data_IF_403332099559
#
_entry.id   IF_403332099559
#
_cell.length_a   1.000
_cell.length_b   1.000
_cell.length_c   1.000
_cell.angle_alpha   90.00
_cell.angle_beta   90.00
_cell.angle_gamma   90.00
#
_symmetry.space_group_name_H-M   'P 1'
#
loop_
_entity.id
_entity.type
_entity.pdbx_description
1 polymer ?
#
# COMPACT_ATOMS: atom_id res chain seq x y z
N UNK A 1 59.65 -8.14 -11.55
CA UNK A 1 58.39 -8.50 -12.10
C UNK A 1 57.66 -8.42 -10.76
N UNK A 2 57.31 -7.79 -10.22
CA UNK A 2 56.30 -7.76 -8.86
C UNK A 2 54.77 -8.42 -10.04
N UNK A 3 54.28 -9.02 -9.13
CA UNK A 3 53.15 -9.93 -9.74
C UNK A 3 51.80 -9.13 -8.34
N UNK A 4 50.80 -8.38 -9.55
CA UNK A 4 50.15 -7.63 -9.44
C UNK A 4 49.19 -8.65 -9.01
N UNK A 5 48.88 -9.01 -7.36
CA UNK A 5 47.46 -9.41 -7.13
C UNK A 5 46.17 -9.38 -8.04
N UNK A 6 45.93 -10.48 -7.84
CA UNK A 6 44.87 -10.99 -8.60
C UNK A 6 43.91 -11.04 -7.40
N UNK A 7 43.69 -10.32 -6.50
CA UNK A 7 42.41 -10.06 -6.11
C UNK A 7 41.72 -8.74 -6.04
N UNK A 8 41.39 -8.52 -7.20
CA UNK A 8 39.98 -7.41 -7.65
C UNK A 8 38.66 -8.28 -7.39
N UNK A 9 37.96 -7.73 -6.12
CA UNK A 9 37.24 -8.48 -5.77
C UNK A 9 35.79 -8.88 -7.14
N UNK A 10 35.54 -10.37 -6.33
CA UNK A 10 33.94 -10.11 -7.24
C UNK A 10 32.81 -9.16 -6.96
N UNK A 11 32.65 -7.97 -6.35
CA UNK A 11 32.19 -7.09 -6.12
C UNK A 11 31.82 -5.79 -7.01
N UNK A 12 32.57 -5.85 -8.00
CA UNK A 12 32.31 -4.62 -9.39
C UNK A 12 31.75 -5.10 -10.34
N UNK A 13 31.44 -6.49 -10.88
CA UNK A 13 30.63 -6.90 -11.94
C UNK A 13 29.13 -6.65 -11.64
N UNK A 14 28.36 -5.73 -11.36
CA UNK A 14 27.27 -5.20 -10.99
C UNK A 14 26.86 -4.17 -12.40
N UNK A 15 26.21 -4.73 -13.04
CA UNK A 15 25.55 -4.01 -14.13
C UNK A 15 23.93 -3.33 -14.23
N UNK A 16 24.45 -1.85 -13.93
CA UNK A 16 23.21 -1.17 -13.71
C UNK A 16 22.07 -1.46 -15.51
N UNK A 17 21.09 -0.86 -15.42
CA UNK A 17 19.96 -0.71 -16.50
C UNK A 17 20.77 0.32 -17.41
N UNK A 18 20.91 1.78 -16.58
CA UNK A 18 22.11 2.08 -18.10
C UNK A 18 22.77 2.39 -18.88
N UNK A 19 23.28 0.71 -18.37
CA UNK A 19 25.18 0.47 -18.77
C UNK A 19 24.76 -0.79 -20.09
N UNK A 20 23.38 -0.96 -19.85
CA UNK A 20 22.79 -2.11 -21.25
C UNK A 20 21.72 -1.14 -21.98
N UNK A 21 20.87 -0.29 -21.32
CA UNK A 21 19.65 -0.37 -22.04
C UNK A 21 19.91 1.94 -21.76
N UNK A 22 21.10 2.31 -22.67
CA UNK A 22 21.10 4.02 -22.98
C UNK A 22 20.39 5.16 -22.91
N UNK A 23 19.37 5.25 -22.03
CA UNK A 23 18.43 6.40 -21.48
C UNK A 23 18.62 7.74 -22.82
N UNK A 24 17.24 7.56 -23.34
CA UNK A 24 17.41 9.56 -23.84
C UNK A 24 17.73 10.53 -23.21
N UNK A 25 18.42 12.08 -23.65
CA UNK A 25 18.82 12.87 -22.70
C UNK A 25 17.82 13.18 -21.55
N UNK A 26 16.15 13.63 -22.63
CA UNK A 26 15.44 13.90 -21.44
C UNK A 26 15.16 12.89 -20.21
N UNK A 27 14.72 11.58 -20.59
CA UNK A 27 14.51 11.26 -19.20
C UNK A 27 15.94 10.89 -18.40
N UNK A 28 17.17 11.21 -18.76
CA UNK A 28 18.36 10.77 -17.95
C UNK A 28 18.16 12.28 -17.15
N UNK A 29 18.02 13.51 -17.92
CA UNK A 29 17.99 14.75 -17.16
C UNK A 29 16.59 14.88 -16.16
N UNK A 30 15.54 14.58 -16.09
CA UNK A 30 14.46 14.24 -15.40
C UNK A 30 14.59 13.04 -14.45
N UNK A 31 15.55 12.19 -14.45
CA UNK A 31 16.18 11.12 -13.19
C UNK A 31 17.15 12.35 -12.59
N UNK A 32 17.79 12.90 -12.74
CA UNK A 32 18.91 13.55 -12.23
C UNK A 32 18.02 15.26 -11.03
N UNK A 33 16.95 15.42 -12.02
CA UNK A 33 16.08 16.24 -11.37
C UNK A 33 15.44 15.80 -9.82
N UNK A 34 14.78 14.67 -10.27
CA UNK A 34 13.86 13.76 -9.40
C UNK A 34 14.61 13.12 -8.58
N UNK A 35 15.82 12.54 -8.70
CA UNK A 35 16.95 12.36 -7.31
C UNK A 35 17.30 13.37 -6.87
N UNK A 36 17.38 14.66 -6.60
CA UNK A 36 17.91 15.57 -6.18
C UNK A 36 16.85 16.08 -5.17
N UNK A 37 15.78 16.44 -6.23
CA UNK A 37 14.63 17.27 -5.50
C UNK A 37 12.76 17.05 -5.22
N UNK A 38 12.83 16.01 -6.39
CA UNK A 38 11.30 15.28 -6.34
C UNK A 38 11.61 13.85 -5.67
N UNK A 39 12.11 13.35 -5.08
CA UNK A 39 12.09 11.71 -5.01
C UNK A 39 10.87 11.49 -4.07
N UNK A 40 10.70 12.52 -3.06
CA UNK A 40 9.38 12.27 -1.92
C UNK A 40 8.06 12.50 -2.85
N UNK A 41 8.52 13.23 -4.15
CA UNK A 41 6.84 13.38 -4.79
C UNK A 41 6.49 11.75 -5.52
N UNK A 42 7.94 11.72 -5.97
CA UNK A 42 7.76 10.43 -6.90
C UNK A 42 7.39 9.09 -6.08
N UNK A 43 8.20 8.90 -4.66
CA UNK A 43 7.74 7.67 -3.51
C UNK A 43 5.89 7.86 -3.50
N UNK A 44 5.88 9.02 -3.07
CA UNK A 44 4.14 9.59 -3.00
C UNK A 44 3.45 9.51 -3.98
N UNK A 45 3.84 9.52 -5.03
CA UNK A 45 2.79 9.05 -6.45
C UNK A 45 2.76 7.96 -6.66
N UNK A 46 4.08 6.69 -6.05
CA UNK A 46 3.82 5.37 -6.29
C UNK A 46 3.18 4.87 -5.15
N UNK A 47 2.93 5.66 -4.21
CA UNK A 47 2.35 5.06 -2.43
C UNK A 47 0.92 5.39 -2.98
N UNK A 48 0.23 6.37 -3.95
CA UNK A 48 -0.80 6.51 -4.25
C UNK A 48 -1.49 6.15 -5.35
N UNK A 49 -0.51 5.61 -6.56
CA UNK A 49 -0.80 4.93 -6.95
C UNK A 49 -0.94 3.24 -7.11
N UNK A 50 -0.05 2.56 -6.15
CA UNK A 50 -0.40 1.51 -5.32
C UNK A 50 -1.80 1.25 -4.80
N UNK A 51 -1.93 1.94 -4.23
CA UNK A 51 -3.50 2.00 -3.38
C UNK A 51 -4.57 2.32 -4.27
N UNK A 52 -4.27 2.84 -5.34
CA UNK A 52 -5.42 3.49 -6.46
C UNK A 52 -5.53 1.79 -7.41
N UNK A 53 -4.62 0.85 -7.75
CA UNK A 53 -4.12 -0.31 -8.49
C UNK A 53 -5.25 -1.24 -7.15
N UNK A 54 -5.38 -1.57 -6.47
CA UNK A 54 -6.13 -2.54 -5.85
C UNK A 54 -7.52 -2.05 -5.24
N UNK A 55 -7.67 -0.30 -5.17
CA UNK A 55 -8.84 -0.41 -5.12
C UNK A 55 -9.58 -0.30 -6.33
N UNK A 56 -9.30 0.66 -6.99
CA UNK A 56 -9.58 0.48 -8.84
C UNK A 56 -10.20 -1.13 -9.08
N UNK A 57 -9.16 -1.86 -9.17
CA UNK A 57 -9.84 -3.13 -9.04
C UNK A 57 -10.60 -4.17 -8.17
N UNK A 58 -10.71 -3.86 -6.88
CA UNK A 58 -11.77 -4.23 -6.10
C UNK A 58 -13.00 -3.31 -6.24
N UNK A 59 -12.92 -1.99 -5.89
CA UNK A 59 -14.35 -1.44 -6.08
C UNK A 59 -14.70 -1.87 -7.47
N UNK A 60 -14.32 -1.78 -8.61
CA UNK A 60 -14.91 -1.81 -9.77
C UNK A 60 -15.55 -3.25 -9.99
N UNK A 61 -15.37 -4.25 -9.22
CA UNK A 61 -15.91 -5.67 -9.16
C UNK A 61 -17.10 -5.68 -7.90
N UNK A 62 -16.83 -4.64 -6.88
CA UNK A 62 -17.83 -4.59 -5.74
C UNK A 62 -18.88 -3.59 -6.77
N UNK A 63 -18.56 -2.79 -7.56
CA UNK A 63 -20.02 -2.23 -8.72
C UNK A 63 -20.58 -2.86 -9.10
N UNK A 64 -19.48 -3.83 -10.06
CA UNK A 64 -20.52 -5.68 -10.57
C UNK A 64 -21.13 -6.20 -9.67
N UNK A 65 -20.92 -6.45 -8.45
CA UNK A 65 -21.60 -7.35 -7.36
C UNK A 65 -22.98 -6.32 -6.90
N UNK A 66 -22.75 -5.39 -6.62
CA UNK A 66 -23.98 -4.88 -5.89
C UNK A 66 -25.15 -4.33 -6.82
N UNK A 67 -24.41 -3.69 -8.12
CA UNK A 67 -25.30 -3.30 -9.52
C UNK A 67 -26.01 -4.14 -9.91
N UNK A 68 -25.36 -5.42 -9.97
CA UNK A 68 -26.06 -6.92 -10.65
C UNK A 68 -27.00 -7.76 -9.61
N UNK A 69 -26.80 -7.33 -8.24
CA UNK A 69 -28.04 -7.71 -7.32
C UNK A 69 -29.06 -6.73 -7.42
N UNK A 70 -28.55 -5.81 -7.53
CA UNK A 70 -29.94 -5.02 -7.59
C UNK A 70 -30.90 -4.86 -8.41
N UNK A 71 -30.33 -5.18 -9.80
CA UNK A 71 -30.98 -4.42 -11.20
C UNK A 71 -31.38 -6.89 -11.62
N UNK A 72 -30.71 -7.29 -10.80
CA UNK A 72 -31.20 -9.21 -10.43
C UNK A 72 -30.49 -9.61 -12.18
N UNK A 73 -28.97 -8.98 -12.22
CA UNK A 73 -28.70 -9.69 -13.32
C UNK A 73 -27.76 -10.79 -13.35
N UNK A 74 -28.73 -11.65 -13.44
CA UNK A 74 -27.68 -12.76 -13.71
C UNK A 74 -26.50 -13.45 -14.20
N UNK A 75 -25.45 -13.75 -13.02
CA UNK A 75 -23.46 -13.45 -13.67
C UNK A 75 -23.22 -12.81 -13.52
N UNK A 76 -23.67 -11.14 -13.07
CA UNK A 76 -23.06 -10.38 -13.27
C UNK A 76 -22.27 -9.95 -11.56
N UNK A 77 -20.87 -10.25 -11.67
CA UNK A 77 -20.29 -9.81 -9.79
C UNK A 77 -20.83 -11.02 -8.75
N UNK A 78 -19.99 -11.20 -8.25
CA UNK A 78 -19.55 -12.42 -7.07
C UNK A 78 -18.79 -11.78 -5.98
N UNK A 79 -18.93 -12.35 -4.71
CA UNK A 79 -18.34 -12.54 -3.55
C UNK A 79 -16.59 -13.13 -4.27
N UNK A 80 -16.37 -13.91 -5.19
CA UNK A 80 -15.38 -14.57 -5.66
C UNK A 80 -14.75 -13.84 -6.29
N UNK A 81 -15.36 -12.81 -7.59
CA UNK A 81 -15.08 -12.08 -7.74
C UNK A 81 -14.24 -10.88 -7.45
N UNK A 82 -14.93 -10.43 -6.71
CA UNK A 82 -14.36 -9.28 -5.95
C UNK A 82 -13.24 -9.49 -4.95
N UNK A 83 -13.16 -10.47 -4.00
CA UNK A 83 -11.89 -11.16 -3.56
C UNK A 83 -10.56 -11.70 -4.48
N UNK A 84 -10.90 -12.03 -5.65
CA UNK A 84 -9.56 -12.31 -6.83
C UNK A 84 -9.51 -10.92 -7.36
N UNK A 85 -10.42 -9.89 -7.41
CA UNK A 85 -10.30 -8.37 -8.40
C UNK A 85 -9.05 -7.70 -6.92
N UNK A 86 -9.68 -7.92 -5.40
CA UNK A 86 -8.54 -7.00 -4.75
C UNK A 86 -7.10 -7.67 -4.35
N UNK A 87 -7.24 -9.01 -4.34
CA UNK A 87 -5.95 -10.21 -4.65
C UNK A 87 -4.90 -9.63 -5.96
N UNK A 88 -5.96 -9.65 -6.86
CA UNK A 88 -5.04 -9.63 -8.21
C UNK A 88 -4.69 -8.10 -8.40
N UNK A 89 -5.28 -7.48 -7.80
CA UNK A 89 -5.03 -5.67 -7.55
C UNK A 89 -3.92 -5.22 -7.12
N UNK A 90 -4.05 -6.06 -5.76
CA UNK A 90 -2.91 -5.66 -4.59
C UNK A 90 -1.63 -6.82 -5.31
N UNK A 91 -1.32 -7.69 -6.34
CA UNK A 91 -0.54 -8.03 -7.18
C UNK A 91 0.47 -7.18 -7.89
N UNK A 92 -0.74 -6.61 -8.59
CA UNK A 92 -0.13 -5.50 -9.54
C UNK A 92 0.06 -4.63 -8.46
N UNK A 93 0.08 -3.10 -7.64
CA UNK A 93 0.60 -2.61 -6.41
C UNK A 93 1.58 -2.99 -6.26
N UNK A 94 1.81 -3.84 -5.95
CA UNK A 94 2.96 -4.70 -5.57
C UNK A 94 4.11 -4.78 -6.43
N UNK A 95 3.89 -4.92 -7.21
CA UNK A 95 4.87 -5.57 -9.09
C UNK A 95 4.94 -3.92 -9.25
N UNK A 96 4.34 -3.11 -9.65
CA UNK A 96 4.45 -1.89 -10.40
C UNK A 96 5.35 -0.70 -9.54
N UNK A 97 4.82 -0.40 -7.95
CA UNK A 97 5.41 0.24 -7.12
C UNK A 97 5.96 0.26 -6.20
N UNK A 98 6.10 -1.21 -5.47
CA UNK A 98 7.18 -1.38 -4.52
C UNK A 98 8.75 -0.86 -4.52
N UNK A 99 9.71 -1.40 -5.74
CA UNK A 99 10.58 -0.65 -6.07
C UNK A 99 10.85 0.64 -6.22
N UNK A 100 9.67 1.54 -6.09
CA UNK A 100 9.71 3.51 -6.17
C UNK A 100 9.68 3.67 -4.75
N UNK A 101 8.29 2.95 -3.81
CA UNK A 101 8.47 3.41 -2.65
C UNK A 101 8.77 2.72 -1.36
N UNK A 102 9.20 1.08 -1.71
CA UNK A 102 8.95 0.28 -0.71
C UNK A 102 7.62 -0.41 -0.33
N UNK A 103 6.84 0.47 -0.96
CA UNK A 103 5.73 -0.51 -1.05
C UNK A 103 4.81 -0.83 0.11
N UNK A 104 4.09 0.28 0.80
CA UNK A 104 4.08 0.16 1.69
C UNK A 104 2.04 0.15 1.69
N UNK A 105 1.32 1.28 0.73
CA UNK A 105 0.30 1.06 0.17
C UNK A 105 -1.18 1.25 1.34
N UNK A 106 -0.10 1.18 2.84
CA UNK A 106 -1.24 1.17 3.89
C UNK A 106 -1.10 1.49 5.08
N UNK A 107 -1.61 2.34 5.49
CA UNK A 107 -1.44 3.60 6.88
C UNK A 107 -0.84 2.73 7.69
N UNK A 108 -1.28 1.34 8.43
CA UNK A 108 -0.83 0.32 9.32
C UNK A 108 0.13 0.10 8.83
N UNK A 109 1.10 0.06 7.79
CA UNK A 109 2.05 -0.76 7.03
C UNK A 109 2.81 0.49 7.64
N UNK A 110 2.82 1.58 7.07
CA UNK A 110 3.72 2.80 6.90
C UNK A 110 3.98 3.22 9.02
N UNK A 111 2.95 3.34 9.47
CA UNK A 111 3.15 3.04 10.89
C UNK A 111 3.87 2.54 11.48
N UNK A 112 3.95 1.13 11.58
CA UNK A 112 4.88 0.05 11.95
C UNK A 112 6.30 0.06 11.47
N UNK A 113 6.26 0.88 9.46
CA UNK A 113 7.27 1.25 9.71
C UNK A 113 8.32 2.46 10.38
N UNK A 114 6.85 3.16 10.71
CA UNK A 114 7.77 4.26 11.79
C UNK A 114 8.66 3.82 12.97
N UNK A 115 7.39 3.32 13.71
CA UNK A 115 7.65 3.00 14.99
C UNK A 115 8.64 1.82 15.41
N UNK A 116 8.69 0.51 14.23
CA UNK A 116 9.75 -0.43 14.95
C UNK A 116 11.06 -0.40 13.84
N UNK A 117 11.01 0.08 12.58
CA UNK A 117 12.07 -0.09 11.30
C UNK A 117 12.44 0.92 11.04
N UNK A 118 12.21 2.51 12.07
CA UNK A 118 13.04 3.58 11.80
C UNK A 118 12.78 3.93 10.57
N UNK A 119 11.72 4.18 10.04
CA UNK A 119 10.80 4.66 9.16
C UNK A 119 10.73 6.38 9.33
N UNK A 120 11.44 7.04 8.75
CA UNK A 120 11.37 8.84 8.57
C UNK A 120 10.00 9.10 9.00
N UNK A 121 9.03 9.88 10.47
CA UNK A 121 7.86 10.37 10.62
C UNK A 121 7.39 11.35 9.52
N UNK A 122 8.34 12.26 9.04
CA UNK A 122 7.96 13.47 7.83
C UNK A 122 7.30 12.37 6.62
N UNK A 123 8.18 11.66 6.42
CA UNK A 123 7.91 10.80 5.06
C UNK A 123 6.96 10.02 5.22
N UNK A 124 7.08 9.30 6.09
CA UNK A 124 5.37 8.37 6.41
C UNK A 124 4.05 9.12 6.42
N UNK A 125 3.93 10.10 7.50
CA UNK A 125 2.88 10.78 6.90
C UNK A 125 2.74 11.68 5.71
N UNK A 126 3.31 11.73 4.78
CA UNK A 126 3.38 12.10 3.62
C UNK A 126 2.29 11.04 2.94
N UNK A 127 3.26 9.53 2.64
CA UNK A 127 2.77 8.30 2.54
C UNK A 127 1.36 7.89 2.84
N UNK A 128 1.16 8.40 3.72
CA UNK A 128 -0.64 8.46 4.45
C UNK A 128 -1.44 8.95 3.32
N UNK A 129 -0.98 10.46 3.72
CA UNK A 129 -1.74 11.49 2.84
C UNK A 129 -1.83 10.56 1.16
N UNK A 130 -0.69 10.14 0.76
CA UNK A 130 -0.91 10.44 -0.89
C UNK A 130 -2.10 9.05 -1.18
N UNK A 131 -1.63 7.47 0.16
CA UNK A 131 -2.44 6.58 0.14
C UNK A 131 -3.22 6.99 0.28
N UNK A 132 -4.23 7.56 1.17
CA UNK A 132 -5.58 8.02 1.05
C UNK A 132 -6.17 8.77 -0.18
N UNK A 133 -5.20 9.46 -0.69
CA UNK A 133 -5.89 10.11 -2.16
C UNK A 133 -5.73 8.82 -3.10
N UNK A 134 -4.91 7.94 -3.12
CA UNK A 134 -5.48 6.94 -4.19
C UNK A 134 -6.76 6.33 -3.72
N UNK A 135 -6.91 5.96 -3.33
CA UNK A 135 -8.32 5.22 -2.62
C UNK A 135 -8.91 6.42 -3.04
N UNK A 136 -8.75 7.56 -2.85
CA UNK A 136 -10.04 8.43 -3.14
C UNK A 136 -10.41 8.68 -4.88
N UNK A 137 -9.14 9.09 -5.37
CA UNK A 137 -9.08 8.66 -6.99
C UNK A 137 -10.01 7.47 -7.48
N UNK A 138 -9.59 6.60 -7.24
CA UNK A 138 -9.81 5.21 -7.55
C UNK A 138 -11.43 5.06 -7.52
N UNK A 139 -12.05 5.35 -6.29
CA UNK A 139 -13.24 5.61 -5.97
C UNK A 139 -14.25 6.35 -7.22
N UNK A 140 -13.81 7.65 -7.16
CA UNK A 140 -14.26 8.47 -8.17
C UNK A 140 -14.02 7.98 -9.82
N UNK A 141 -13.23 7.11 -10.12
CA UNK A 141 -12.90 6.56 -11.20
C UNK A 141 -13.41 5.76 -11.72
N UNK A 142 -14.08 4.43 -10.75
CA UNK A 142 -14.89 3.95 -10.55
C UNK A 142 -16.46 3.94 -11.30
N UNK A 143 -16.71 5.13 -10.02
CA UNK A 143 -17.95 5.82 -10.28
C UNK A 143 -18.63 6.50 -11.39
N UNK A 144 -17.76 6.95 -11.96
CA UNK A 144 -17.37 7.81 -13.44
C UNK A 144 -17.60 6.52 -14.23
N UNK A 145 -16.89 5.46 -14.30
CA UNK A 145 -17.16 4.54 -15.26
C UNK A 145 -18.59 3.55 -15.25
N UNK A 146 -18.90 3.36 -13.85
CA UNK A 146 -20.02 2.82 -13.70
C UNK A 146 -21.44 3.73 -13.42
N UNK A 147 -20.88 5.23 -14.04
CA UNK A 147 -22.21 6.42 -13.59
C UNK A 147 -23.65 5.69 -14.02
N UNK A 148 -23.98 5.15 -14.85
CA UNK A 148 -25.33 5.05 -15.84
C UNK A 148 -25.64 3.66 -15.28
N UNK A 149 -25.17 2.54 -14.56
CA UNK A 149 -25.59 1.83 -14.01
C UNK A 149 -25.65 1.75 -12.64
N UNK A 150 -24.93 2.21 -12.01
CA UNK A 150 -25.18 2.97 -10.75
C UNK A 150 -26.50 3.97 -10.75
N UNK A 151 -26.61 4.74 -11.48
CA UNK A 151 -28.29 5.26 -11.72
C UNK A 151 -29.41 4.77 -11.92
N UNK A 152 -29.16 3.83 -12.99
CA UNK A 152 -30.28 2.68 -13.12
C UNK A 152 -30.72 2.31 -11.87
N UNK A 153 -29.71 1.65 -11.11
CA UNK A 153 -29.87 0.92 -9.77
C UNK A 153 -29.99 1.85 -8.71
N UNK A 154 -30.12 2.98 -8.56
CA UNK A 154 -30.59 3.99 -7.82
C UNK A 154 -32.24 4.29 -8.28
N UNK A 155 -32.61 3.98 -9.55
CA UNK A 155 -34.21 4.03 -9.96
C UNK A 155 -34.82 2.90 -9.58
N UNK A 156 -33.92 2.15 -9.71
CA UNK A 156 -35.28 0.78 -9.46
C UNK A 156 -35.29 0.78 -8.38
N UNK A 157 -34.13 0.67 -6.65
CA UNK A 157 -34.70 1.41 -5.91
C UNK A 157 -35.60 2.44 -5.50
N UNK A 158 -35.31 3.55 -5.93
CA UNK A 158 -36.37 4.36 -5.86
C UNK A 158 -37.97 3.63 -6.30
N UNK A 159 -38.22 3.47 -7.31
CA UNK A 159 -39.28 2.69 -7.73
C UNK A 159 -39.85 1.34 -6.59
N UNK A 160 -39.28 1.02 -6.19
CA UNK A 160 -39.71 0.23 -5.17
C UNK A 160 -39.50 0.96 -3.82
N UNK A 161 -39.43 1.84 -3.83
CA UNK A 161 -39.45 2.85 -2.12
C UNK A 161 -38.31 2.45 -1.25
N UNK A 162 -37.72 1.49 -1.41
CA UNK A 162 -36.07 1.29 -0.78
C UNK A 162 -34.94 1.99 -0.98
N UNK A 163 -34.73 3.21 -2.09
CA UNK A 163 -33.55 3.83 -1.66
C UNK A 163 -33.03 4.66 -0.62
N UNK A 164 -33.84 5.52 0.53
CA UNK A 164 -33.16 5.91 1.15
C UNK A 164 -33.11 4.90 2.36
N UNK A 165 -33.30 3.97 2.53
CA UNK A 165 -33.21 2.44 3.40
C UNK A 165 -32.06 1.91 3.30
N UNK A 166 -31.36 1.85 1.90
CA UNK A 166 -31.03 0.99 1.20
C UNK A 166 -29.12 2.08 0.60
N UNK A 167 -29.47 2.89 0.24
CA UNK A 167 -28.40 3.43 -0.31
C UNK A 167 -27.07 3.56 0.55
N UNK A 168 -27.18 3.75 1.69
CA UNK A 168 -26.36 3.91 3.03
C UNK A 168 -25.13 2.70 3.59
N UNK A 169 -26.15 1.73 2.63
CA UNK A 169 -25.53 -0.19 3.31
C UNK A 169 -24.48 -0.42 2.73
N UNK A 170 -24.08 -1.74 3.17
CA UNK A 170 -23.39 -2.54 2.43
C UNK A 170 -23.83 -3.21 1.10
N UNK A 171 -25.14 -3.00 0.85
CA UNK A 171 -25.73 -3.88 -0.04
C UNK A 171 -26.22 -2.74 -1.59
N UNK A 172 -26.36 -1.41 -0.73
CA UNK A 172 -26.77 -0.51 -1.56
C UNK A 172 -25.47 0.43 -2.56
N UNK A 173 -25.86 1.44 -3.13
CA UNK A 173 -24.95 1.81 -4.63
C UNK A 173 -23.73 2.68 -3.46
N UNK A 174 -24.00 3.01 -2.20
CA UNK A 174 -22.77 3.89 -1.74
C UNK A 174 -22.31 2.94 -1.28
N UNK A 175 -22.54 1.60 -0.80
CA UNK A 175 -21.54 0.40 -0.55
C UNK A 175 -20.70 -0.05 -1.38
N UNK A 176 -20.95 0.62 -2.35
CA UNK A 176 -19.73 0.54 -3.61
C UNK A 176 -18.55 0.65 -3.30
N UNK A 177 -18.32 1.98 -3.01
CA UNK A 177 -17.33 2.82 -2.68
C UNK A 177 -16.99 2.65 -0.69
N UNK A 178 -17.65 3.09 -0.37
CA UNK A 178 -17.77 3.32 1.27
C UNK A 178 -18.47 1.91 1.86
N UNK A 179 -17.71 1.34 3.72
CA UNK A 179 -18.22 0.73 4.08
C UNK A 179 -19.22 1.18 4.89
N UNK A 180 -20.75 0.19 5.11
CA UNK A 180 -21.54 0.57 5.55
C UNK A 180 -21.51 -0.76 6.80
N UNK A 181 -22.16 -0.84 8.08
CA UNK A 181 -22.05 -2.16 8.96
C UNK A 181 -23.74 -1.88 9.15
N UNK A 182 -24.39 -3.38 9.09
CA UNK A 182 -25.42 -3.10 9.09
C UNK A 182 -26.19 -2.81 10.66
N UNK A 183 -26.88 -1.69 10.60
CA UNK A 183 -27.38 -0.88 12.29
C UNK A 183 -27.92 -2.31 13.13
N UNK A 184 -28.24 -3.47 12.60
CA UNK A 184 -27.99 -4.99 13.56
C UNK A 184 -27.27 -5.47 14.06
N UNK A 185 -26.17 -5.42 13.95
CA UNK A 185 -25.36 -6.23 14.23
C UNK A 185 -24.70 -5.45 15.56
N UNK A 186 -23.81 -6.04 16.43
CA UNK A 186 -23.24 -5.69 17.08
C UNK A 186 -22.09 -4.76 16.79
N UNK A 187 -21.73 -4.03 17.33
CA UNK A 187 -20.58 -3.08 16.98
C UNK A 187 -19.09 -3.77 17.19
N UNK A 188 -19.19 -5.17 18.67
CA UNK A 188 -18.15 -5.27 19.53
C UNK A 188 -17.74 -6.79 18.62
N UNK A 189 -18.72 -7.09 17.38
CA UNK A 189 -18.60 -8.56 16.86
C UNK A 189 -17.84 -8.00 15.51
N UNK A 190 -18.58 -6.46 14.59
CA UNK A 190 -17.67 -6.10 13.57
C UNK A 190 -16.13 -5.28 13.99
N UNK A 191 -16.09 -4.37 15.14
CA UNK A 191 -14.53 -4.48 15.62
C UNK A 191 -13.82 -6.07 15.86
N UNK A 192 -14.58 -6.76 15.87
CA UNK A 192 -13.69 -8.60 16.33
C UNK A 192 -13.25 -8.66 14.99
N UNK A 193 -14.17 -8.80 13.71
CA UNK A 193 -13.67 -9.03 12.38
C UNK A 193 -13.23 -8.38 11.84
N UNK A 194 -12.90 -7.10 12.07
CA UNK A 194 -11.67 -6.43 11.29
C UNK A 194 -10.61 -6.43 12.10
N UNK A 195 -10.68 -7.26 13.23
CA UNK A 195 -8.94 -6.80 14.11
C UNK A 195 -8.70 -8.19 13.83
N UNK A 196 -9.55 -9.14 14.11
CA UNK A 196 -8.52 -10.70 13.77
C UNK A 196 -8.30 -10.85 11.70
N UNK A 197 -9.14 -9.97 11.14
CA UNK A 197 -8.88 -10.27 10.07
C UNK A 197 -7.54 -9.82 9.28
N UNK A 198 -7.28 -8.18 9.83
CA UNK A 198 -5.75 -7.47 9.92
C UNK A 198 -4.78 -8.12 10.35
N UNK A 199 -5.30 -8.51 11.51
CA UNK A 199 -4.32 -9.61 12.46
C UNK A 199 -3.25 -10.04 11.95
N UNK A 200 -4.52 -11.46 11.10
CA UNK A 200 -4.18 -12.23 10.59
C UNK A 200 -2.88 -12.36 9.03
N UNK A 201 -3.76 -10.99 8.02
CA UNK A 201 -3.22 -10.41 7.16
C UNK A 201 -1.68 -9.71 7.76
N UNK A 202 -1.37 -8.94 8.74
CA UNK A 202 -0.42 -8.51 8.80
C UNK A 202 0.82 -9.37 9.70
N UNK A 203 0.65 -10.28 10.15
CA UNK A 203 1.21 -11.69 10.21
C UNK A 203 1.91 -12.34 9.36
N UNK A 204 1.09 -12.23 8.51
CA UNK A 204 1.32 -12.79 6.64
C UNK A 204 2.19 -11.83 6.09
N UNK A 205 1.73 -10.14 6.33
CA UNK A 205 2.90 -9.31 5.67
C UNK A 205 4.20 -9.29 6.48
N UNK A 206 4.60 -9.28 7.21
CA UNK A 206 5.36 -9.73 8.48
C UNK A 206 6.62 -10.62 7.75
N UNK A 207 5.74 -12.11 7.94
CA UNK A 207 6.25 -13.30 7.02
C UNK A 207 6.83 -13.23 5.89
N UNK A 208 6.15 -12.37 5.11
CA UNK A 208 7.09 -12.27 3.75
C UNK A 208 7.85 -11.32 3.73
N UNK A 209 7.98 -9.70 4.55
CA UNK A 209 9.43 -9.28 4.99
C UNK A 209 10.35 -9.71 6.02
N UNK A 210 10.62 -10.52 5.96
CA UNK A 210 10.87 -11.77 6.79
C UNK A 210 12.21 -12.34 5.53
N UNK A 211 13.29 -11.85 4.83
CA UNK A 211 14.47 -12.43 4.68
C UNK A 211 15.10 -13.83 4.75
N UNK A 212 14.68 -14.54 5.62
CA UNK A 212 14.91 -15.58 6.26
C UNK A 212 14.29 -16.94 5.96
N UNK A 213 12.45 -15.97 5.69
CA UNK A 213 11.25 -17.28 5.45
C UNK A 213 11.56 -17.77 3.87
N UNK A 214 12.02 -18.61 3.67
CA UNK A 214 12.09 -19.56 2.57
C UNK A 214 10.77 -19.76 2.01
N UNK A 215 9.58 -19.64 2.29
CA UNK A 215 8.45 -19.75 2.02
C UNK A 215 8.13 -18.59 1.01
N UNK A 216 8.73 -17.45 1.60
CA UNK A 216 8.27 -16.24 1.00
C UNK A 216 9.35 -15.79 0.13
N UNK A 217 9.73 -16.30 -0.91
CA UNK A 217 10.99 -15.52 -1.98
C UNK A 217 10.26 -14.60 -2.28
N UNK A 218 11.27 -12.89 -2.64
CA UNK A 218 10.86 -12.03 -2.83
C UNK A 218 9.77 -11.77 -4.05
N UNK A 219 9.97 -12.83 -5.28
CA UNK A 219 9.44 -12.75 -6.43
C UNK A 219 7.48 -13.79 -5.88
N UNK A 220 7.88 -14.06 -4.82
CA UNK A 220 6.01 -14.78 -4.37
C UNK A 220 5.46 -13.94 -3.62
N UNK A 221 5.88 -12.37 -2.91
CA UNK A 221 5.56 -11.49 -2.04
C UNK A 221 4.35 -11.34 -2.72
N UNK A 222 4.07 -10.69 -3.93
CA UNK A 222 3.02 -9.83 -4.02
C UNK A 222 2.30 -11.08 -4.41
N UNK A 223 1.96 -12.41 -4.54
CA UNK A 223 1.46 -13.37 -4.49
C UNK A 223 0.43 -13.64 -3.54
N UNK A 224 1.25 -13.90 -2.25
CA UNK A 224 1.04 -14.24 -0.94
C UNK A 224 0.50 -13.25 -0.30
N UNK A 225 1.19 -12.02 -0.51
CA UNK A 225 -0.22 -10.75 -0.13
C UNK A 225 -1.44 -10.41 -0.31
N UNK A 226 -1.06 -10.94 -1.97
CA UNK A 226 -2.51 -10.47 -2.55
C UNK A 226 -3.64 -11.21 -2.38
N UNK A 227 -3.61 -12.96 -2.44
CA UNK A 227 -3.71 -13.98 -1.83
C UNK A 227 -4.41 -14.05 -0.34
N UNK A 228 -3.49 -13.46 0.63
CA UNK A 228 -4.09 -13.54 1.43
C UNK A 228 -5.65 -12.87 2.20
N UNK A 229 -5.07 -11.38 1.59
CA UNK A 229 -6.34 -10.45 1.44
C UNK A 229 -7.71 -11.25 0.74
N UNK A 230 -7.68 -11.58 -0.60
CA UNK A 230 -8.40 -12.66 -0.89
C UNK A 230 -8.98 -13.37 0.13
N UNK A 231 -8.05 -14.14 0.46
CA UNK A 231 -8.84 -15.02 1.81
C UNK A 231 -9.38 -14.21 2.94
N UNK A 232 -9.44 -13.42 3.00
CA UNK A 232 -9.99 -12.76 3.95
C UNK A 232 -11.37 -11.74 3.52
N UNK A 233 -11.61 -11.52 2.52
CA UNK A 233 -12.64 -10.98 2.00
C UNK A 233 -13.14 -11.90 1.67
N UNK A 234 -13.38 -13.00 1.17
CA UNK A 234 -13.93 -14.65 0.61
C UNK A 234 -14.53 -14.99 2.12
N UNK A 235 -13.91 -14.96 3.23
CA UNK A 235 -14.20 -15.57 4.31
C UNK A 235 -15.24 -14.28 5.51
N UNK A 236 -14.70 -13.43 5.18
CA UNK A 236 -15.10 -12.45 6.11
C UNK A 236 -15.84 -10.71 5.82
N UNK A 237 -15.70 -10.83 4.71
CA UNK A 237 -16.80 -8.92 3.97
C UNK A 237 -17.54 -9.06 4.12
N UNK A 238 -18.74 -10.13 4.49
CA UNK A 238 -20.19 -10.10 4.50
C UNK A 238 -20.33 -9.27 5.97
N UNK A 239 -19.52 -10.11 6.91
CA UNK A 239 -19.14 -9.41 8.29
C UNK A 239 -18.62 -7.85 8.47
N UNK A 240 -18.52 -7.52 7.34
CA UNK A 240 -17.88 -5.80 7.51
C UNK A 240 -16.28 -5.96 7.35
N UNK A 241 -15.44 -5.91 6.25
CA UNK A 241 -14.29 -5.64 6.43
C UNK A 241 -13.43 -4.46 5.74
N UNK A 242 -12.65 -3.56 6.24
CA UNK A 242 -12.15 -2.83 5.67
C UNK A 242 -10.76 -2.95 5.10
N UNK A 243 -9.78 -3.68 5.85
CA UNK A 243 -8.92 -3.82 5.78
C UNK A 243 -7.35 -3.25 5.77
N UNK A 244 -7.50 -1.78 5.21
CA UNK A 244 -7.16 -0.77 4.93
C UNK A 244 -7.49 0.74 5.15
N UNK A 245 -7.13 1.49 6.49
CA UNK A 245 -7.43 3.00 6.53
C UNK A 245 -7.66 3.44 4.67
N UNK A 246 -6.51 3.58 3.99
CA UNK A 246 -6.60 4.36 2.96
C UNK A 246 -7.83 4.11 1.96
N UNK A 247 -8.24 3.31 1.97
CA UNK A 247 -9.06 2.39 1.49
C UNK A 247 -10.17 2.69 1.66
N UNK A 248 -10.57 2.42 3.14
CA UNK A 248 -12.18 3.14 3.49
C UNK A 248 -11.99 4.27 3.75
N UNK A 249 -11.17 5.57 4.35
CA UNK A 249 -11.04 6.81 4.21
C UNK A 249 -11.45 7.00 2.77
N UNK A 250 -10.62 6.79 1.64
CA UNK A 250 -10.71 7.28 0.49
C UNK A 250 -11.97 7.01 -0.16
N UNK A 251 -12.54 6.07 -0.30
CA UNK A 251 -13.61 5.23 -0.52
C UNK A 251 -14.72 6.59 0.56
N UNK A 252 -14.88 6.58 1.45
CA UNK A 252 -15.41 7.23 2.57
C UNK A 252 -15.96 8.60 1.63
N UNK A 253 -14.68 9.12 1.52
CA UNK A 253 -14.10 10.87 0.62
C UNK A 253 -14.96 10.86 -0.44
N UNK A 254 -14.77 9.77 -1.09
CA UNK A 254 -15.92 9.81 -2.85
C UNK A 254 -17.11 9.81 -2.34
N UNK A 255 -17.74 9.07 -1.64
CA UNK A 255 -19.03 8.52 -1.28
C UNK A 255 -19.58 9.87 -0.96
N UNK A 256 -19.02 10.89 0.16
CA UNK A 256 -19.16 12.12 0.52
C UNK A 256 -19.07 13.10 -0.60
N UNK A 257 -18.33 13.17 -1.55
CA UNK A 257 -18.54 13.87 -2.78
C UNK A 257 -19.37 13.39 -3.59
N UNK A 258 -19.86 12.39 -3.76
CA UNK A 258 -20.95 12.19 -4.81
C UNK A 258 -22.45 11.98 -3.79
N UNK A 259 -22.97 11.62 -2.38
CA UNK A 259 -23.80 11.77 -1.88
C UNK A 259 -23.66 12.34 -0.89
N UNK A 260 -22.86 13.85 -0.72
CA UNK A 260 -22.95 14.42 0.55
C UNK A 260 -23.01 14.05 1.95
N UNK A 261 -22.71 14.48 3.30
CA UNK A 261 -22.33 13.92 4.74
C UNK A 261 -23.31 12.98 5.28
N UNK A 262 -24.16 12.60 4.49
CA UNK A 262 -24.89 11.50 4.89
C UNK A 262 -23.90 10.21 4.50
N UNK A 263 -23.49 9.79 3.74
CA UNK A 263 -23.03 8.97 3.43
C UNK A 263 -21.27 9.30 4.40
N UNK A 264 -21.18 9.54 5.15
CA UNK A 264 -20.39 9.50 5.82
C UNK A 264 -20.21 7.92 6.85
N UNK A 265 -21.57 7.36 7.08
CA UNK A 265 -21.24 5.68 7.53
C UNK A 265 -20.84 6.54 9.00
N UNK A 266 -21.39 7.75 9.50
CA UNK A 266 -21.09 7.31 11.31
C UNK A 266 -20.56 7.05 12.47
N UNK A 267 -20.79 6.40 13.11
CA UNK A 267 -19.99 5.83 14.15
C UNK A 267 -19.45 4.58 13.69
N UNK A 268 -19.58 4.33 12.28
CA UNK A 268 -18.68 2.45 12.20
C UNK A 268 -17.49 3.52 11.45
N UNK A 269 -17.47 4.21 10.55
CA UNK A 269 -16.12 5.00 9.94
C UNK A 269 -14.95 5.30 11.08
N UNK A 270 -14.93 5.44 11.65
CA UNK A 270 -13.85 5.18 13.19
C UNK A 270 -13.24 3.75 13.03
N UNK A 271 -14.08 3.01 13.35
CA UNK A 271 -13.53 1.49 13.09
C UNK A 271 -13.15 0.75 11.90
N UNK A 272 -13.73 1.39 11.25
CA UNK A 272 -13.23 0.53 9.45
C UNK A 272 -12.02 1.16 9.68
N UNK A 273 -11.88 2.46 9.74
CA UNK A 273 -10.24 3.20 9.57
C UNK A 273 -9.03 3.05 10.45
N UNK A 274 -9.57 2.89 11.48
CA UNK A 274 -8.83 2.57 12.50
C UNK A 274 -8.23 1.15 13.31
N UNK A 275 -9.51 0.72 12.85
CA UNK A 275 -8.91 -1.01 13.83
C UNK A 275 -7.50 -2.02 13.32
N UNK A 276 -7.66 -1.79 11.60
CA UNK A 276 -6.00 -2.61 11.52
C UNK A 276 -5.15 -2.09 11.29
N UNK A 277 -4.86 -0.68 11.99
CA UNK A 277 -3.72 0.28 12.38
C UNK A 277 -3.70 -0.84 13.78
N UNK A 278 -4.59 -1.16 14.66
CA UNK A 278 -4.14 -1.66 15.81
C UNK A 278 -3.78 -3.13 15.74
N UNK A 279 -4.32 -3.86 14.51
CA UNK A 279 -4.36 -5.04 14.67
C UNK A 279 -2.86 -5.63 13.65
N UNK A 280 -2.66 -4.63 12.92
CA UNK A 280 -1.12 -4.45 12.24
C UNK A 280 -0.10 -4.56 13.36
N UNK A 281 -0.07 -3.37 14.06
CA UNK A 281 0.99 -3.22 15.31
C UNK A 281 0.93 -4.65 15.94
N UNK A 282 -0.18 -5.33 16.65
CA UNK A 282 -0.34 -6.55 17.17
C UNK A 282 0.08 -7.74 15.91
N UNK A 283 0.32 -7.63 14.97
CA UNK A 283 0.53 -9.06 14.16
C UNK A 283 2.24 -8.40 14.31
N UNK A 284 2.46 -7.26 13.90
CA UNK A 284 4.20 -7.41 13.80
C UNK A 284 4.65 -7.71 15.00
N UNK A 285 4.34 -7.37 16.12
CA UNK A 285 4.64 -7.44 18.04
C UNK A 285 4.69 -8.88 17.79
N UNK A 286 3.53 -10.14 17.26
CA UNK A 286 3.53 -11.15 17.37
C UNK A 286 4.88 -11.61 16.44
N UNK A 287 4.99 -11.11 15.43
CA UNK A 287 5.56 -11.91 14.69
C UNK A 287 7.28 -11.34 15.14
N UNK A 288 7.23 -10.38 15.15
CA UNK A 288 9.16 -9.64 15.95
C UNK A 288 9.18 -10.67 17.07
N UNK A 289 8.25 -10.26 18.28
CA UNK A 289 8.86 -11.45 19.23
C UNK A 289 8.41 -12.91 19.58
N UNK A 290 7.96 -13.28 18.69
CA UNK A 290 7.80 -14.86 18.72
C UNK A 290 8.31 -15.59 17.43
N UNK A 291 8.00 -15.08 15.89
CA UNK A 291 8.13 -15.77 14.93
C UNK A 291 9.56 -15.99 14.35
N UNK A 292 10.20 -14.26 14.67
CA UNK A 292 11.36 -13.88 14.13
C UNK A 292 12.82 -14.21 14.95
N UNK A 293 13.79 -15.07 14.00
CA UNK A 293 14.40 -15.59 14.92
C UNK A 293 16.05 -14.64 14.16
N UNK A 294 17.20 -13.96 14.83
CA UNK A 294 18.37 -13.33 14.36
C UNK A 294 19.17 -14.37 13.93
N UNK A 295 19.20 -15.47 14.75
CA UNK A 295 19.81 -16.61 14.05
C UNK A 295 19.59 -17.16 12.74
N UNK A 296 18.98 -17.14 11.87
CA UNK A 296 18.27 -17.80 10.96
C UNK A 296 19.17 -17.40 9.69
N UNK A 297 19.28 -18.32 8.90
CA UNK A 297 20.03 -17.60 7.96
C UNK A 297 19.31 -17.30 6.86
N UNK A 298 20.31 -16.18 6.28
CA UNK A 298 19.71 -15.18 5.04
C UNK A 298 19.38 -16.28 3.50
N UNK A 299 17.91 -16.35 3.27
CA UNK A 299 18.43 -17.00 1.49
C UNK A 299 19.19 -16.76 1.03
N UNK A 300 19.29 -17.28 -0.49
CA UNK A 300 20.60 -16.80 -1.31
C UNK A 300 19.38 -15.45 -1.66
N UNK A 301 18.48 -15.56 -2.11
CA UNK A 301 17.96 -15.09 -3.01
C UNK A 301 17.66 -13.50 -1.82
N UNK A 302 17.09 -13.96 -0.71
CA UNK A 302 17.08 -12.53 0.15
C UNK A 302 18.13 -11.66 0.47
N UNK A 303 19.43 -12.21 0.67
CA UNK A 303 21.17 -11.97 0.75
C UNK A 303 20.90 -11.31 -0.35
N UNK A 304 20.77 -11.36 -1.79
CA UNK A 304 21.30 -10.69 -3.43
C UNK A 304 19.92 -9.65 -3.02
N UNK A 305 19.16 -9.95 -2.52
CA UNK A 305 17.77 -8.81 -2.92
C UNK A 305 18.64 -7.35 -1.97
N UNK A 306 18.84 -7.72 -0.96
CA UNK A 306 19.89 -6.78 0.27
C UNK A 306 21.09 -6.40 -0.38
N UNK A 307 21.62 -7.14 -1.32
CA UNK A 307 23.14 -6.78 -1.79
C UNK A 307 22.66 -5.78 -2.61
N UNK A 308 21.55 -5.97 -3.41
CA UNK A 308 21.64 -4.96 -4.47
C UNK A 308 20.94 -3.95 -3.99
N UNK A 309 20.08 -3.45 -3.18
CA UNK A 309 18.90 -2.66 -2.52
C UNK A 309 20.51 -1.58 -2.29
N UNK A 310 21.03 -2.31 -0.91
CA UNK A 310 22.42 -1.71 -0.95
C UNK A 310 23.80 -0.81 -1.69
N UNK A 311 23.79 -1.81 -2.89
CA UNK A 311 24.47 -1.46 -4.46
C UNK A 311 23.88 0.23 -4.96
N UNK A 312 22.54 -0.07 -4.61
CA UNK A 312 21.50 1.24 -5.40
C UNK A 312 21.66 2.66 -4.57
N UNK A 313 21.56 2.00 -3.29
CA UNK A 313 21.73 3.44 -2.36
C UNK A 313 23.48 3.84 -2.82
N UNK A 314 24.20 3.00 -2.74
CA UNK A 314 25.79 3.35 -2.61
C UNK A 314 25.80 4.60 -4.01
N UNK A 315 25.49 3.57 -4.89
CA UNK A 315 25.25 4.40 -6.17
C UNK A 315 24.49 5.46 -6.27
N UNK A 316 23.39 5.90 -5.53
CA UNK A 316 22.93 7.07 -5.91
C UNK A 316 23.36 7.94 -5.27
N UNK A 317 24.31 7.24 -3.97
CA UNK A 317 25.15 8.82 -3.03
C UNK A 317 26.43 8.82 -3.82
N UNK A 318 27.09 8.08 -4.43
CA UNK A 318 27.87 8.36 -5.22
C UNK A 318 27.95 9.23 -6.55
N UNK A 319 26.65 9.40 -6.69
CA UNK A 319 26.58 9.73 -8.49
C UNK A 319 25.82 11.42 -7.89
N UNK A 320 25.11 11.45 -7.23
CA UNK A 320 24.42 12.31 -6.49
C UNK A 320 24.99 13.37 -5.18
N UNK A 321 26.17 12.62 -4.44
CA UNK A 321 27.03 12.97 -3.85
C UNK A 321 27.76 13.46 -4.69
N UNK A 322 28.96 13.42 -5.25
CA UNK A 322 29.84 14.31 -6.39
C UNK A 322 28.82 15.46 -6.78
N UNK A 323 28.09 15.97 -6.68
CA UNK A 323 27.15 17.39 -7.41
C UNK A 323 26.97 17.67 -6.21
N UNK A 324 26.87 17.49 -4.77
CA UNK A 324 26.65 18.21 -3.63
C UNK A 324 28.00 19.52 -3.47
N UNK A 325 28.89 18.73 -3.45
CA UNK A 325 30.46 18.97 -3.35
C UNK A 325 30.78 20.34 -4.68
N UNK A 326 29.59 20.69 -5.12
CA UNK A 326 29.78 21.80 -6.20
C UNK A 326 29.32 23.12 -5.59
N UNK A 327 28.46 23.06 -4.63
CA UNK A 327 27.59 24.21 -4.03
C UNK A 327 28.50 24.31 -2.33
N UNK A 328 29.23 25.72 -2.15
CA UNK A 328 29.11 25.13 -0.71
C UNK A 328 27.85 26.14 0.31
N UNK A 329 27.52 25.58 0.75
CA UNK A 329 26.51 25.40 2.11
C UNK A 329 26.82 25.77 3.28
N UNK A 330 27.29 26.77 4.17
CA UNK A 330 27.68 27.10 5.07
C UNK A 330 27.14 26.70 5.86
N UNK A 331 26.47 25.45 6.39
CA UNK A 331 26.16 24.89 7.28
C UNK A 331 26.71 23.37 7.77
N UNK A 332 27.87 23.04 6.81
CA UNK A 332 28.60 21.54 7.31
C UNK A 332 29.86 22.17 7.95
N UNK A 333 30.31 23.37 7.90
CA UNK A 333 31.54 23.99 8.80
C UNK A 333 30.92 23.81 10.08
N UNK A 334 30.00 24.47 10.77
CA UNK A 334 29.68 23.90 12.29
C UNK A 334 29.63 23.13 12.14
N UNK A 335 29.30 22.15 11.73
CA UNK A 335 29.04 20.86 12.11
C UNK A 335 30.47 20.04 12.43
N UNK A 336 31.42 20.49 11.95
CA UNK A 336 33.11 19.82 11.86
C UNK A 336 33.62 20.62 13.04
N UNK A 337 33.59 21.83 13.39
CA UNK A 337 34.16 22.92 14.73
C UNK A 337 33.49 22.35 15.69
N UNK A 338 32.70 21.15 15.89
CA UNK A 338 32.22 21.09 17.50
C UNK A 338 32.31 19.96 17.56
N UNK A 339 33.03 18.80 16.41
CA UNK A 339 33.70 17.84 16.74
C UNK A 339 35.23 17.48 17.19
N UNK A 340 35.75 18.68 16.25
CA UNK A 340 37.38 18.66 17.36
C UNK A 340 37.21 19.11 18.32
N UNK A 341 36.45 19.88 18.78
CA UNK A 341 36.52 20.79 20.31
C UNK A 341 35.83 19.56 21.25
N UNK A 342 35.81 18.32 21.19
CA UNK A 342 35.26 17.02 21.98
C UNK A 342 36.01 15.86 22.05
N UNK A 343 37.42 16.24 21.60
CA UNK A 343 38.28 15.41 20.93
C UNK A 343 39.98 15.98 21.84
N UNK A 344 39.84 16.95 22.29
CA UNK A 344 41.04 17.31 22.79
C UNK A 344 40.96 17.51 24.68
#
# INVERSE_FOLDING_TARGET
MTSITKTQSRHDSRVHLADVEPRPAIFRSWERARHRRAQWLVECVAEMFGVFCYCYAGVGATAAFIVGNILGLDGVGSLLTVGLAYALGIVVALVVCSATSGGHFSPAVTLVHIIFNGFPVARGARYIVAQIFGGFAANLFVYWQWKTLIQEAEAALIAAGKYEAVNFSSVGPAGIFALYSNPADPVGLVFLNELVSDFFIGVVISACLDPTNFFAPPAAVPWIIGLTYGTAIWSYSPNGLAANTARDVGGRLAAIAIWGTKASGGSYAAIAALTNILATLLAYSLYEFVLKDSSRVLTVIGKEQFDCHTAQVKHREYHLGNVAMTAPSSDSEKGAERLEKQTQ
#
